data_IF_042526999316
#
_entry.id   IF_042526999316
#
_cell.length_a   1.000
_cell.length_b   1.000
_cell.length_c   1.000
_cell.angle_alpha   90.00
_cell.angle_beta   90.00
_cell.angle_gamma   90.00
#
_symmetry.space_group_name_H-M   'P 1'
#
loop_
_entity.id
_entity.type
_entity.pdbx_description
1 polymer ?
#
# COMPACT_ATOMS: atom_id res chain seq x y z
N UNK A 1 6.62 14.28 -4.35
CA UNK A 1 5.74 14.47 -2.53
C UNK A 1 6.56 13.47 -1.53
N UNK A 2 7.08 13.35 -0.64
CA UNK A 2 7.40 12.18 0.17
C UNK A 2 5.97 11.33 0.96
N UNK A 3 6.34 10.52 1.26
CA UNK A 3 4.80 9.65 2.01
C UNK A 3 5.56 9.87 3.43
N UNK A 4 6.19 9.68 3.92
CA UNK A 4 6.81 9.85 5.18
C UNK A 4 7.74 11.53 5.14
N UNK A 5 8.00 12.05 6.65
CA UNK A 5 8.67 12.80 7.10
C UNK A 5 10.64 12.27 7.20
N UNK A 6 10.52 10.67 7.34
CA UNK A 6 11.66 9.77 7.44
C UNK A 6 12.14 9.66 5.32
N UNK A 7 13.40 9.68 5.37
CA UNK A 7 14.00 9.63 4.23
C UNK A 7 13.89 8.35 3.76
N UNK A 8 14.18 7.51 4.75
CA UNK A 8 14.93 6.10 4.37
C UNK A 8 13.54 5.04 4.07
N UNK A 9 12.28 5.48 4.44
CA UNK A 9 10.75 5.23 4.46
C UNK A 9 10.45 5.55 2.68
N UNK A 10 10.26 7.05 3.05
CA UNK A 10 10.65 7.41 1.19
C UNK A 10 11.66 6.37 0.35
N UNK A 11 12.41 6.02 0.34
CA UNK A 11 13.51 5.61 -0.72
C UNK A 11 13.03 3.90 -0.24
N UNK A 12 12.36 3.43 0.34
CA UNK A 12 11.73 1.80 0.33
C UNK A 12 11.03 1.57 -0.20
N UNK A 13 9.80 2.65 -0.55
CA UNK A 13 8.77 2.72 -0.97
C UNK A 13 8.95 3.25 -2.58
N UNK A 14 9.90 4.01 -2.90
CA UNK A 14 9.73 4.55 -4.05
C UNK A 14 10.56 3.67 -4.68
N UNK A 15 11.64 2.69 -4.08
CA UNK A 15 12.34 1.30 -4.68
C UNK A 15 11.01 0.43 -5.04
N UNK A 16 10.38 0.14 -4.05
CA UNK A 16 9.10 -0.68 -4.12
C UNK A 16 7.94 -0.95 -5.54
N UNK A 17 8.24 0.61 -5.70
CA UNK A 17 7.18 1.43 -6.50
C UNK A 17 7.96 0.91 -7.95
N UNK A 18 9.23 1.25 -8.02
CA UNK A 18 10.20 1.00 -9.22
C UNK A 18 10.52 -0.35 -9.92
N UNK A 19 10.24 -1.33 -8.80
CA UNK A 19 10.51 -2.92 -9.12
C UNK A 19 9.12 -3.62 -9.04
N UNK A 20 7.93 -3.17 -9.51
CA UNK A 20 6.65 -3.83 -9.55
C UNK A 20 6.76 -4.26 -10.75
N UNK A 21 6.63 -5.67 -11.04
CA UNK A 21 6.41 -5.79 -12.58
C UNK A 21 4.89 -5.95 -12.79
N UNK A 22 4.25 -4.88 -13.24
CA UNK A 22 2.57 -4.97 -13.40
C UNK A 22 2.19 -6.11 -14.67
N UNK A 23 3.07 -6.59 -15.27
CA UNK A 23 2.34 -7.85 -16.07
C UNK A 23 2.43 -9.13 -14.83
N UNK A 24 3.02 -9.68 -14.00
CA UNK A 24 2.95 -10.07 -12.61
C UNK A 24 2.22 -10.11 -11.63
N UNK A 25 2.24 -8.54 -11.84
CA UNK A 25 1.72 -8.12 -10.30
C UNK A 25 0.43 -7.04 -10.91
N UNK A 26 -0.88 -7.74 -11.65
CA UNK A 26 -1.65 -7.05 -12.46
C UNK A 26 -2.72 -6.67 -11.85
N UNK A 27 -3.08 -7.06 -10.58
CA UNK A 27 -4.03 -6.06 -10.01
C UNK A 27 -3.55 -5.75 -8.60
N UNK A 28 -4.06 -4.86 -8.34
CA UNK A 28 -3.73 -4.20 -6.50
C UNK A 28 -4.03 -4.79 -5.46
N UNK A 29 -4.12 -5.69 -5.49
CA UNK A 29 -4.36 -6.63 -4.22
C UNK A 29 -2.47 -7.32 -4.16
N UNK A 30 -2.02 -8.20 -5.43
CA UNK A 30 -1.05 -8.44 -5.67
C UNK A 30 0.45 -7.47 -5.75
N UNK A 31 0.02 -6.26 -6.06
CA UNK A 31 0.71 -5.02 -6.04
C UNK A 31 1.31 -4.82 -4.30
N UNK A 32 0.28 -4.77 -4.20
CA UNK A 32 0.09 -4.79 -2.21
C UNK A 32 1.18 -5.57 -1.60
N UNK A 33 0.58 -6.82 -1.88
CA UNK A 33 1.18 -7.91 -1.13
C UNK A 33 2.79 -7.90 -1.29
N UNK A 34 3.37 -7.75 -2.62
CA UNK A 34 4.59 -7.49 -2.89
C UNK A 34 5.50 -6.61 -2.78
N UNK A 35 4.82 -5.27 -2.83
CA UNK A 35 5.59 -4.41 -1.91
C UNK A 35 5.21 -4.32 -0.22
N UNK A 36 4.54 -5.18 0.35
CA UNK A 36 4.85 -5.28 1.22
C UNK A 36 6.38 -5.86 1.82
N UNK A 37 5.99 -7.63 1.36
CA UNK A 37 7.30 -8.13 1.51
C UNK A 37 8.46 -7.71 1.06
N UNK A 38 8.50 -6.88 -0.29
CA UNK A 38 9.72 -5.94 -0.24
C UNK A 38 10.45 -5.01 1.01
N UNK A 39 9.42 -4.79 1.46
CA UNK A 39 9.34 -3.69 2.98
C UNK A 39 9.96 -4.59 3.78
N UNK A 40 9.15 -5.24 4.14
CA UNK A 40 9.59 -6.48 5.28
C UNK A 40 11.66 -6.67 5.14
N UNK A 41 11.33 -6.94 3.94
CA UNK A 41 12.84 -7.87 3.57
C UNK A 41 13.68 -6.67 3.69
N UNK A 42 13.78 -5.68 3.45
CA UNK A 42 14.58 -4.20 3.22
C UNK A 42 15.24 -4.29 4.72
N UNK A 43 16.51 -4.88 4.45
CA UNK A 43 17.41 -4.86 5.72
C UNK A 43 17.68 -3.51 5.85
N UNK A 44 17.80 -2.09 5.25
CA UNK A 44 18.22 -1.01 5.58
C UNK A 44 17.30 -0.24 6.36
N UNK A 45 15.98 -0.46 6.56
CA UNK A 45 15.21 -0.04 7.40
C UNK A 45 15.55 -0.87 8.93
N UNK A 46 15.12 -0.12 9.71
CA UNK A 46 14.33 -0.68 11.24
C UNK A 46 13.23 -1.36 11.50
N UNK A 47 12.64 -1.96 12.38
CA UNK A 47 11.48 -2.64 12.33
C UNK A 47 10.27 -1.29 12.89
N UNK A 48 10.52 -0.23 13.23
CA UNK A 48 9.71 0.77 13.41
C UNK A 48 9.40 1.58 12.12
N UNK A 49 10.71 1.39 10.75
CA UNK A 49 10.50 2.11 9.90
C UNK A 49 9.65 1.46 8.71
N UNK A 50 9.89 -0.32 9.32
CA UNK A 50 8.92 -1.16 8.51
C UNK A 50 7.54 -1.25 8.75
N UNK A 51 7.00 -1.06 9.82
CA UNK A 51 5.76 -0.82 10.15
C UNK A 51 5.44 0.12 9.81
N UNK A 52 5.87 1.71 10.19
CA UNK A 52 5.34 2.57 9.38
C UNK A 52 5.12 2.78 8.29
N UNK A 53 6.38 2.26 6.91
CA UNK A 53 6.31 1.96 5.90
C UNK A 53 4.87 0.92 5.20
N UNK A 54 4.57 -0.03 6.39
CA UNK A 54 3.19 -1.12 5.48
C UNK A 54 2.33 -0.16 6.21
N UNK A 55 2.18 0.60 6.87
CA UNK A 55 1.22 1.28 7.75
C UNK A 55 0.65 2.25 6.32
N UNK A 56 1.47 2.85 5.75
CA UNK A 56 1.40 3.76 4.65
C UNK A 56 0.86 3.22 3.26
N UNK A 57 1.36 2.38 3.02
CA UNK A 57 0.75 1.06 1.81
C UNK A 57 -0.50 0.69 1.70
N UNK A 58 -0.54 0.21 3.51
CA UNK A 58 -2.21 -0.24 3.67
C UNK A 58 -2.77 0.73 3.64
N UNK A 59 -2.93 2.08 4.06
CA UNK A 59 -3.88 3.20 3.85
C UNK A 59 -3.81 3.45 2.15
N UNK A 60 -2.76 3.53 1.18
CA UNK A 60 -2.75 3.50 0.04
C UNK A 60 -3.58 2.54 -0.66
N UNK A 61 -3.61 1.51 -0.52
CA UNK A 61 -4.32 0.20 -0.97
C UNK A 61 -5.40 -0.02 -0.47
N UNK A 62 -6.54 0.24 1.09
CA UNK A 62 -7.67 0.92 1.53
C UNK A 62 -8.33 1.69 0.53
N UNK A 63 -7.57 2.84 0.51
CA UNK A 63 -7.93 4.10 -0.77
C UNK A 63 -8.54 3.51 -2.25
N UNK A 64 -6.98 2.93 -2.45
CA UNK A 64 -7.81 2.43 -3.75
C UNK A 64 -8.61 1.24 -4.00
N UNK A 65 -8.75 0.10 -3.05
CA UNK A 65 -10.10 -0.22 -3.14
C UNK A 65 -11.62 0.37 -3.23
N UNK A 66 -11.38 1.48 -2.15
CA UNK A 66 -12.56 2.66 -2.28
C UNK A 66 -12.71 3.41 -3.77
N UNK A 67 -11.84 4.14 -3.79
CA UNK A 67 -11.49 4.17 -5.42
C UNK A 67 -12.22 3.38 -6.80
N UNK A 68 -11.67 2.26 -6.59
CA UNK A 68 -11.83 1.58 -7.74
C UNK A 68 -13.36 0.28 -7.05
N UNK A 69 -14.06 1.06 -5.89
CA UNK A 69 -15.45 -0.24 -5.67
C UNK A 69 -14.75 -1.66 -5.39
N UNK A 70 -13.83 -1.70 -5.12
CA UNK A 70 -13.27 -3.36 -4.90
C UNK A 70 -13.07 -3.64 -3.91
N UNK A 71 -13.59 -4.71 -3.58
CA UNK A 71 -14.58 -5.84 -2.08
C UNK A 71 -15.40 -5.34 -1.67
N UNK A 72 -16.32 -5.89 -0.63
CA UNK A 72 -17.45 -5.68 -0.36
C UNK A 72 -17.67 -5.00 -0.25
N UNK A 73 -18.48 -4.19 -0.85
CA UNK A 73 -20.06 -2.80 -1.16
C UNK A 73 -20.45 -3.33 0.32
N UNK A 74 -19.86 -2.20 1.26
CA UNK A 74 -20.68 -1.69 2.72
C UNK A 74 -21.90 -0.95 2.28
N UNK A 75 -22.83 -1.87 2.82
CA UNK A 75 -24.41 -1.15 2.25
C UNK A 75 -24.20 -0.07 3.92
N UNK A 76 -24.36 1.40 3.63
CA UNK A 76 -24.30 1.91 4.80
C UNK A 76 -25.94 2.23 4.98
N UNK A 77 -26.10 1.92 6.40
CA UNK A 77 -27.46 1.29 7.42
C UNK A 77 -28.00 2.63 7.55
N UNK A 78 -27.09 4.01 7.06
CA UNK A 78 -27.95 5.29 7.70
C UNK A 78 -28.13 5.84 6.30
N UNK A 79 -27.17 5.35 5.12
CA UNK A 79 -27.81 6.22 3.87
C UNK A 79 -28.60 5.26 3.26
N UNK A 80 -30.23 5.95 3.55
CA UNK A 80 -31.57 5.82 3.00
C UNK A 80 -31.24 6.07 1.67
N UNK A 81 -30.54 5.81 0.63
CA UNK A 81 -30.63 5.98 -0.84
C UNK A 81 -30.31 4.92 -1.35
N UNK A 82 -31.46 4.76 -2.35
CA UNK A 82 -31.67 3.72 -3.75
C UNK A 82 -31.25 4.34 -4.12
#
# INVERSE_FOLDING_TARGET
MPFSENKSINNALNRSYALIDYSIHNNVHKKFEFRKQLILDDESLTENEKSEAIRLITKLYDLDKLTFNKGTKRICENCNQE
#
